data_IF_235584521805
#
_entry.id   IF_235584521805
#
_cell.length_a   1.000
_cell.length_b   1.000
_cell.length_c   1.000
_cell.angle_alpha   90.00
_cell.angle_beta   90.00
_cell.angle_gamma   90.00
#
_symmetry.space_group_name_H-M   'P 1'
#
loop_
_entity.id
_entity.type
_entity.pdbx_description
1 polymer ?
#
# COMPACT_ATOMS: atom_id res chain seq x y z
N UNK A 1 -35.01 -40.79 13.98
CA UNK A 1 -33.94 -39.51 14.44
C UNK A 1 -33.28 -38.71 12.97
N UNK A 2 -33.15 -37.41 13.15
CA UNK A 2 -33.02 -36.72 12.50
C UNK A 2 -32.58 -36.72 11.51
N UNK A 3 -33.04 -36.81 10.08
CA UNK A 3 -32.31 -36.12 8.47
C UNK A 3 -32.47 -34.81 8.18
N UNK A 4 -30.86 -34.35 8.49
CA UNK A 4 -30.38 -33.22 7.71
C UNK A 4 -30.56 -32.56 6.89
N UNK A 5 -31.09 -31.91 5.97
CA UNK A 5 -30.51 -31.50 4.58
C UNK A 5 -30.18 -30.30 4.33
N UNK A 6 -28.73 -30.08 3.58
CA UNK A 6 -27.60 -29.56 4.05
C UNK A 6 -28.00 -28.51 2.89
N UNK A 7 -28.79 -27.36 2.59
CA UNK A 7 -29.18 -26.83 1.05
C UNK A 7 -27.68 -26.15 0.91
N UNK A 8 -27.51 -26.21 -0.21
CA UNK A 8 -26.01 -25.92 -1.36
C UNK A 8 -26.80 -24.32 -1.39
N UNK A 9 -26.33 -23.57 -1.28
CA UNK A 9 -26.12 -22.12 -1.39
C UNK A 9 -25.91 -21.73 -2.93
N UNK A 10 -25.94 -21.58 -3.87
CA UNK A 10 -25.52 -21.05 -5.28
C UNK A 10 -24.79 -19.53 -5.34
N UNK A 11 -23.80 -19.23 -5.61
CA UNK A 11 -23.13 -18.33 -5.80
C UNK A 11 -23.88 -18.06 -7.81
N UNK A 12 -24.55 -16.58 -7.99
CA UNK A 12 -24.53 -16.71 -9.04
C UNK A 12 -23.31 -15.58 -9.47
N UNK A 13 -23.05 -16.41 -10.61
CA UNK A 13 -21.82 -15.25 -11.44
C UNK A 13 -22.63 -14.13 -12.00
N UNK A 14 -21.89 -13.05 -11.50
CA UNK A 14 -22.27 -11.54 -12.84
C UNK A 14 -21.14 -11.43 -13.16
N UNK A 15 -21.48 -12.03 -15.01
CA UNK A 15 -20.16 -12.15 -15.31
C UNK A 15 -20.59 -10.38 -16.19
N UNK A 16 -19.86 -9.38 -16.30
CA UNK A 16 -19.56 -8.17 -16.81
C UNK A 16 -19.26 -8.55 -17.89
N UNK A 17 -19.79 -8.78 -19.67
CA UNK A 17 -19.31 -9.01 -20.63
C UNK A 17 -18.89 -7.58 -21.92
N UNK A 18 -17.73 -7.36 -21.88
CA UNK A 18 -17.94 -6.66 -22.92
C UNK A 18 -16.84 -6.54 -24.43
N UNK A 19 -17.78 -7.35 -24.91
CA UNK A 19 -17.15 -7.38 -26.49
C UNK A 19 -18.13 -6.58 -27.17
N UNK A 20 -17.03 -5.69 -27.84
CA UNK A 20 -17.27 -4.68 -28.97
C UNK A 20 -15.89 -4.16 -29.34
N UNK A 21 -14.90 -4.66 -29.92
CA UNK A 21 -13.71 -3.48 -30.39
C UNK A 21 -13.52 -4.13 -31.96
N UNK A 22 -13.87 -3.25 -32.54
CA UNK A 22 -13.31 -3.09 -34.07
C UNK A 22 -11.97 -3.30 -34.63
N UNK A 23 -11.50 -3.87 -35.37
CA UNK A 23 -10.38 -4.01 -35.97
C UNK A 23 -9.98 -2.67 -36.89
N UNK A 24 -8.79 -2.01 -36.56
CA UNK A 24 -8.02 -1.82 -37.70
C UNK A 24 -6.84 -2.25 -37.12
N UNK A 25 -5.55 -2.83 -38.88
CA UNK A 25 -5.12 -3.30 -38.88
C UNK A 25 -3.77 -2.16 -39.22
N UNK A 26 -2.71 -2.30 -38.71
CA UNK A 26 -1.24 -1.73 -39.33
C UNK A 26 -0.35 -2.46 -39.37
N UNK A 27 0.38 -2.84 -40.60
CA UNK A 27 1.98 -4.13 -40.94
C UNK A 27 2.78 -3.37 -40.03
N UNK A 28 3.43 -4.36 -39.77
CA UNK A 28 4.36 -4.13 -39.22
C UNK A 28 6.17 -3.85 -39.87
N UNK A 29 6.96 -3.98 -39.18
CA UNK A 29 8.24 -4.14 -39.81
C UNK A 29 9.20 -4.63 -38.44
N UNK A 30 10.40 -5.35 -38.67
CA UNK A 30 11.50 -6.03 -38.04
C UNK A 30 12.58 -5.10 -37.97
N UNK A 31 13.02 -4.92 -36.64
CA UNK A 31 14.74 -4.93 -36.90
C UNK A 31 15.46 -5.77 -35.35
N UNK A 32 15.88 -6.67 -35.70
CA UNK A 32 17.37 -7.03 -35.21
C UNK A 32 17.23 -6.85 -33.41
N UNK A 33 18.48 -8.20 -33.29
CA UNK A 33 19.08 -8.93 -32.39
C UNK A 33 20.39 -7.58 -32.31
N UNK A 34 21.01 -7.11 -31.30
CA UNK A 34 22.57 -7.25 -31.03
C UNK A 34 22.63 -7.57 -29.50
N UNK A 35 23.13 -8.96 -29.22
CA UNK A 35 24.00 -9.60 -28.27
C UNK A 35 25.67 -8.89 -28.43
N UNK A 36 25.55 -8.46 -27.45
CA UNK A 36 27.41 -8.07 -27.34
C UNK A 36 27.67 -8.23 -25.86
N UNK A 37 28.43 -9.76 -25.81
CA UNK A 37 29.32 -10.05 -24.56
C UNK A 37 30.51 -8.61 -24.03
N UNK A 38 31.10 -8.58 -23.17
CA UNK A 38 32.76 -8.47 -23.19
C UNK A 38 33.23 -9.29 -22.00
N UNK A 39 34.48 -9.82 -22.47
CA UNK A 39 35.29 -10.66 -21.89
C UNK A 39 36.38 -9.84 -21.51
N UNK A 40 37.07 -10.36 -20.57
CA UNK A 40 38.54 -10.10 -20.18
C UNK A 40 39.41 -9.60 -21.13
N UNK A 41 40.37 -8.82 -20.79
CA UNK A 41 41.30 -8.90 -20.45
C UNK A 41 42.81 -8.09 -20.19
N UNK A 42 43.49 -8.12 -19.09
CA UNK A 42 44.99 -7.47 -18.63
C UNK A 42 45.55 -7.10 -19.92
N UNK A 43 46.42 -5.38 -19.74
CA UNK A 43 47.95 -5.43 -19.14
C UNK A 43 48.43 -4.29 -17.94
N UNK A 44 48.70 -4.48 -17.40
CA UNK A 44 50.42 -3.81 -16.85
C UNK A 44 50.78 -2.58 -17.45
N UNK A 45 50.99 -1.79 -15.81
CA UNK A 45 52.10 -1.25 -15.76
C UNK A 45 52.52 -0.52 -14.54
N UNK A 46 53.48 -1.13 -13.74
CA UNK A 46 53.73 -1.15 -12.51
C UNK A 46 54.68 1.12 -12.66
N UNK A 47 54.78 1.50 -11.30
CA UNK A 47 56.08 1.76 -10.46
C UNK A 47 55.64 2.18 -9.07
N UNK A 48 56.59 1.63 -8.47
CA UNK A 48 56.88 1.70 -7.04
C UNK A 48 57.26 3.53 -6.25
N UNK A 49 57.29 3.33 -5.26
CA UNK A 49 57.83 4.23 -4.37
C UNK A 49 57.33 4.12 -2.95
N UNK A 50 58.02 3.22 -1.94
CA UNK A 50 57.92 3.05 -0.12
C UNK A 50 58.10 4.43 0.58
N UNK A 51 57.20 4.38 1.65
CA UNK A 51 57.77 4.49 2.83
C UNK A 51 56.89 4.60 4.17
N UNK A 52 56.34 3.72 4.92
CA UNK A 52 56.31 4.33 6.56
C UNK A 52 55.27 4.52 7.17
N UNK A 53 54.85 4.05 7.81
CA UNK A 53 54.38 4.73 8.88
C UNK A 53 54.64 5.26 10.40
N UNK A 54 53.87 6.38 10.64
CA UNK A 54 54.10 5.69 12.10
C UNK A 54 52.64 6.00 13.09
N UNK A 55 52.44 5.49 14.21
CA UNK A 55 51.14 5.28 15.11
C UNK A 55 51.30 6.69 15.85
N UNK A 56 49.83 7.20 16.03
CA UNK A 56 49.30 7.73 17.68
C UNK A 56 47.98 7.29 17.66
N UNK A 57 48.20 7.12 19.28
CA UNK A 57 46.39 7.18 19.91
C UNK A 57 46.28 8.50 20.33
N UNK A 58 45.14 8.79 20.52
CA UNK A 58 44.52 9.86 21.35
C UNK A 58 42.99 9.66 21.42
N UNK A 59 42.89 9.74 22.53
CA UNK A 59 41.03 10.09 23.31
C UNK A 59 40.61 11.03 22.96
N UNK A 60 38.81 10.61 23.10
CA UNK A 60 37.96 11.53 23.29
C UNK A 60 37.79 12.89 22.48
N UNK A 61 36.69 13.10 22.01
CA UNK A 61 35.39 14.21 22.28
C UNK A 61 34.23 13.76 22.20
N UNK A 62 33.30 13.77 23.20
CA UNK A 62 32.04 13.99 22.46
C UNK A 62 31.20 14.49 21.36
N UNK A 63 30.52 14.27 21.04
CA UNK A 63 29.63 15.30 20.30
C UNK A 63 27.89 14.61 19.64
N UNK A 64 27.28 15.30 20.68
CA UNK A 64 26.27 15.07 20.92
C UNK A 64 25.90 15.93 19.53
N UNK A 65 24.70 14.96 18.57
CA UNK A 65 24.19 16.00 17.44
C UNK A 65 22.72 15.13 17.67
N UNK A 66 21.99 16.25 18.35
CA UNK A 66 20.64 16.23 17.85
C UNK A 66 19.89 16.36 16.66
N UNK A 67 18.77 15.26 16.23
CA UNK A 67 18.09 16.01 15.43
C UNK A 67 17.74 15.83 14.03
N UNK A 68 18.27 15.55 12.98
CA UNK A 68 17.86 15.46 11.71
C UNK A 68 16.50 14.49 11.57
N UNK A 69 15.31 15.28 12.01
CA UNK A 69 14.16 14.82 10.91
C UNK A 69 14.73 14.84 9.67
N UNK A 70 14.66 13.84 9.11
CA UNK A 70 15.17 13.32 7.91
C UNK A 70 13.77 13.44 7.35
N UNK A 71 13.17 14.94 6.75
CA UNK A 71 11.84 15.54 5.83
C UNK A 71 11.95 14.30 4.64
N UNK A 72 11.67 13.20 4.82
CA UNK A 72 11.43 12.17 3.56
C UNK A 72 10.93 13.24 2.35
N UNK A 73 11.44 14.07 1.52
CA UNK A 73 11.16 15.35 0.74
C UNK A 73 10.92 14.13 -0.47
N UNK A 74 9.47 14.17 -1.34
CA UNK A 74 9.44 13.74 -2.11
C UNK A 74 10.14 13.93 -3.53
N UNK A 75 11.70 13.45 -3.62
CA UNK A 75 12.91 13.95 -4.71
C UNK A 75 12.29 12.91 -5.86
N UNK A 76 11.55 13.75 -6.60
CA UNK A 76 11.22 13.65 -8.59
C UNK A 76 10.65 12.19 -8.83
N UNK A 77 9.04 12.34 -9.14
CA UNK A 77 8.66 11.00 -9.60
C UNK A 77 9.21 11.27 -10.95
N UNK A 78 9.84 10.56 -11.59
CA UNK A 78 10.57 10.37 -13.14
C UNK A 78 9.54 9.48 -13.62
N UNK A 79 8.18 8.71 -13.45
CA UNK A 79 7.51 8.36 -14.10
C UNK A 79 6.20 9.32 -14.03
N UNK A 80 6.61 10.32 -14.82
CA UNK A 80 5.95 11.36 -15.84
C UNK A 80 5.22 10.64 -17.09
N UNK A 81 4.73 9.73 -16.92
CA UNK A 81 4.39 8.68 -18.32
C UNK A 81 2.57 7.79 -17.46
N UNK A 82 1.49 8.02 -17.39
CA UNK A 82 0.14 8.14 -18.01
C UNK A 82 -0.84 9.14 -17.07
N UNK A 83 -1.55 10.05 -17.94
CA UNK A 83 -1.93 11.04 -17.17
C UNK A 83 -3.21 10.27 -15.92
N UNK A 84 -2.64 11.06 -15.27
CA UNK A 84 -3.89 11.46 -14.05
C UNK A 84 -4.72 12.67 -14.31
N UNK A 85 -5.41 12.06 -15.85
CA UNK A 85 -6.73 13.23 -16.28
C UNK A 85 -7.35 13.47 -14.66
N UNK A 86 -7.20 14.82 -14.57
CA UNK A 86 -7.65 15.92 -13.56
C UNK A 86 -9.79 15.43 -13.45
N UNK A 87 -9.78 14.51 -13.10
CA UNK A 87 -11.24 13.94 -12.87
C UNK A 87 -11.99 15.21 -11.78
N UNK A 88 -12.51 15.88 -11.82
CA UNK A 88 -13.14 16.75 -10.61
C UNK A 88 -14.37 16.19 -10.46
N UNK A 89 -14.02 16.03 -9.17
CA UNK A 89 -14.95 15.64 -8.76
C UNK A 89 -16.56 16.44 -8.46
N UNK A 90 -17.54 15.64 -8.16
CA UNK A 90 -18.65 16.54 -8.37
C UNK A 90 -19.12 17.26 -6.71
N UNK A 91 -19.79 17.96 -6.88
CA UNK A 91 -20.04 19.05 -5.49
C UNK A 91 -20.49 17.55 -4.48
N UNK A 92 -20.03 17.92 -3.17
CA UNK A 92 -19.93 17.74 -1.77
C UNK A 92 -21.76 16.95 -1.28
N UNK A 93 -22.15 15.79 -1.47
CA UNK A 93 -23.82 15.72 -0.66
C UNK A 93 -23.67 15.05 0.14
N UNK A 94 -24.39 15.22 1.59
CA UNK A 94 -24.24 14.34 2.29
C UNK A 94 -25.29 13.15 1.88
N UNK A 95 -24.80 11.98 2.18
CA UNK A 95 -25.96 11.02 2.54
C UNK A 95 -27.17 10.94 2.64
N UNK A 96 -27.41 11.26 3.76
CA UNK A 96 -29.20 11.73 4.00
C UNK A 96 -29.96 13.05 3.36
N UNK A 97 -29.03 13.35 2.78
CA UNK A 97 -29.53 14.57 1.92
C UNK A 97 -29.96 13.93 0.40
N UNK A 98 -28.74 12.46 0.17
CA UNK A 98 -28.82 12.77 -1.07
C UNK A 98 -30.66 11.07 -1.02
N UNK A 99 -30.40 10.78 -0.08
CA UNK A 99 -31.40 9.62 0.35
C UNK A 99 -32.77 10.57 0.36
N UNK A 100 -33.40 11.67 1.11
CA UNK A 100 -34.07 12.33 1.43
C UNK A 100 -35.16 12.71 0.39
N UNK A 101 -33.72 13.05 -1.29
CA UNK A 101 -34.71 13.41 -2.19
C UNK A 101 -35.01 12.64 -2.95
N UNK A 102 -34.84 11.34 -3.02
CA UNK A 102 -34.84 10.24 -3.72
C UNK A 102 -36.53 9.70 -2.69
N UNK A 103 -36.71 9.49 -2.02
CA UNK A 103 -37.79 9.24 -1.50
C UNK A 103 -39.20 8.67 -1.81
N UNK A 104 -39.18 9.43 -2.91
CA UNK A 104 -40.71 8.94 -3.37
C UNK A 104 -40.38 8.67 -4.97
N UNK A 105 -38.99 8.25 -5.54
CA UNK A 105 -38.75 7.37 -5.78
C UNK A 105 -38.89 5.78 -5.83
N UNK A 106 -39.20 4.86 -5.99
CA UNK A 106 -39.70 3.53 -5.46
C UNK A 106 -37.99 2.82 -5.93
N UNK A 107 -37.91 3.22 -7.64
CA UNK A 107 -36.72 2.78 -8.10
C UNK A 107 -35.34 2.63 -8.09
N UNK A 108 -35.04 4.32 -7.26
CA UNK A 108 -33.91 4.78 -6.80
C UNK A 108 -33.83 4.28 -5.34
N UNK A 109 -34.79 4.03 -4.85
CA UNK A 109 -34.60 3.18 -3.49
C UNK A 109 -34.33 2.08 -3.51
N UNK A 110 -34.63 1.56 -4.02
CA UNK A 110 -34.56 -0.23 -4.12
C UNK A 110 -33.06 -0.16 -4.61
N UNK A 111 -32.93 0.89 -5.56
CA UNK A 111 -31.66 0.02 -6.04
C UNK A 111 -30.34 1.23 -5.30
N UNK A 112 -30.42 2.22 -4.39
CA UNK A 112 -29.47 2.60 -3.06
C UNK A 112 -29.41 1.59 -1.82
N UNK A 113 -30.77 1.18 -1.85
CA UNK A 113 -30.95 -0.24 -1.06
C UNK A 113 -29.74 -1.06 -0.90
N UNK A 114 -29.91 -1.57 -2.13
CA UNK A 114 -28.85 -3.00 -2.98
C UNK A 114 -27.73 -2.14 -2.86
N UNK A 115 -27.00 -1.18 -3.20
CA UNK A 115 -25.80 -0.82 -2.63
C UNK A 115 -25.36 -0.36 -1.69
N UNK A 116 -25.72 0.15 -0.65
CA UNK A 116 -25.83 0.82 0.51
C UNK A 116 -25.69 -0.14 1.42
N UNK A 117 -26.42 -1.57 1.00
CA UNK A 117 -26.83 -2.52 2.59
C UNK A 117 -28.01 -1.39 3.36
N UNK A 118 -28.17 -2.33 4.35
CA UNK A 118 -28.86 -1.64 5.59
C UNK A 118 -28.12 -0.55 6.61
N UNK A 119 -27.82 0.69 5.82
CA UNK A 119 -27.55 1.73 6.55
C UNK A 119 -28.26 2.50 7.95
N UNK A 120 -27.60 1.89 8.56
CA UNK A 120 -28.56 2.76 10.18
C UNK A 120 -28.30 4.45 9.56
N UNK A 121 -29.65 5.09 9.71
CA UNK A 121 -29.29 6.41 9.04
C UNK A 121 -29.36 7.33 10.42
N UNK A 122 -29.35 6.78 11.88
CA UNK A 122 -29.34 7.48 12.65
C UNK A 122 -27.49 7.53 13.04
N UNK A 123 -26.94 6.59 12.76
CA UNK A 123 -24.81 6.62 12.60
C UNK A 123 -24.71 7.42 11.48
N UNK A 124 -25.67 7.75 10.67
CA UNK A 124 -25.21 8.65 9.17
C UNK A 124 -25.33 10.25 9.60
N UNK A 125 -24.51 11.01 10.46
CA UNK A 125 -25.05 12.23 10.90
C UNK A 125 -25.18 13.32 9.40
N UNK A 126 -25.44 14.77 9.48
CA UNK A 126 -25.62 15.69 8.64
C UNK A 126 -24.30 16.23 8.07
N UNK A 127 -23.01 15.36 8.40
CA UNK A 127 -21.92 15.88 7.76
C UNK A 127 -21.70 15.69 6.16
N UNK A 128 -21.48 16.29 5.64
CA UNK A 128 -21.11 16.31 4.38
C UNK A 128 -19.57 15.37 3.70
N UNK A 129 -19.00 15.60 4.71
CA UNK A 129 -17.36 14.85 5.08
C UNK A 129 -17.58 13.83 5.09
N UNK A 130 -16.64 12.64 4.38
CA UNK A 130 -16.53 11.12 5.07
C UNK A 130 -15.61 11.02 6.11
N UNK A 131 -15.21 10.39 6.94
CA UNK A 131 -14.34 9.87 8.04
C UNK A 131 -13.83 8.20 7.63
N UNK A 132 -12.37 8.15 7.84
CA UNK A 132 -12.19 6.57 7.63
C UNK A 132 -11.27 6.65 8.58
N UNK A 133 -11.42 5.58 9.32
CA UNK A 133 -10.30 5.24 10.54
C UNK A 133 -9.94 3.90 9.95
N UNK A 134 -8.15 4.45 9.70
CA UNK A 134 -7.49 2.89 9.78
C UNK A 134 -7.08 2.33 10.87
N UNK A 135 -7.57 1.11 11.12
CA UNK A 135 -7.47 0.83 12.74
C UNK A 135 -6.45 -0.16 13.14
N UNK A 136 -6.50 -1.26 12.04
CA UNK A 136 -4.79 -2.11 12.01
C UNK A 136 -4.29 -2.24 10.62
N UNK A 137 -2.97 -2.87 10.61
CA UNK A 137 -1.94 -3.46 9.77
C UNK A 137 -1.94 -4.70 9.87
N UNK A 138 -2.05 -5.83 9.06
CA UNK A 138 -2.13 -6.96 9.79
C UNK A 138 -1.17 -7.63 8.52
N UNK A 139 -0.14 -8.11 9.04
CA UNK A 139 0.79 -9.43 7.97
C UNK A 139 0.86 -10.36 8.26
N UNK A 140 0.15 -11.14 7.24
CA UNK A 140 -0.40 -12.45 6.97
C UNK A 140 1.02 -12.98 6.24
N UNK A 141 1.59 -14.56 6.42
CA UNK A 141 2.97 -15.38 6.18
C UNK A 141 2.22 -16.37 6.36
N UNK A 142 2.92 -17.02 5.54
CA UNK A 142 2.74 -18.66 4.89
C UNK A 142 3.56 -19.42 5.96
N UNK A 143 2.52 -20.19 6.80
CA UNK A 143 2.56 -21.34 7.81
C UNK A 143 3.01 -20.25 9.39
N UNK A 144 2.26 -19.20 9.51
CA UNK A 144 2.90 -18.44 10.47
C UNK A 144 1.05 -17.84 11.21
N UNK A 145 1.21 -17.64 12.41
CA UNK A 145 0.01 -16.72 12.58
C UNK A 145 0.11 -15.26 12.48
N UNK A 146 -1.37 -14.62 11.90
CA UNK A 146 -0.99 -13.29 11.21
C UNK A 146 -0.70 -11.98 12.72
N UNK A 147 0.31 -11.25 12.19
CA UNK A 147 0.87 -10.35 12.50
C UNK A 147 -0.07 -8.86 12.50
N UNK A 148 -0.66 -9.13 13.84
CA UNK A 148 -1.72 -7.78 13.71
C UNK A 148 -1.30 -6.46 14.23
N UNK A 149 -0.99 -5.01 13.69
CA UNK A 149 -0.57 -4.20 14.32
C UNK A 149 -0.99 -2.84 14.43
N UNK A 150 -1.89 -2.66 15.79
CA UNK A 150 -2.68 -1.19 15.93
C UNK A 150 -2.23 -0.23 15.34
N UNK A 151 -3.29 0.51 14.96
CA UNK A 151 -2.60 1.88 14.10
C UNK A 151 -3.68 2.79 15.29
N UNK A 152 -3.14 4.19 15.55
CA UNK A 152 -1.57 4.33 15.45
C UNK A 152 -0.50 3.30 15.97
N UNK A 153 0.17 3.44 16.00
CA UNK A 153 1.83 2.21 15.68
C UNK A 153 2.35 2.84 17.48
N UNK A 154 2.67 1.84 18.41
CA UNK A 154 3.12 1.54 19.73
C UNK A 154 4.16 2.41 19.72
N UNK A 155 5.00 2.06 18.32
CA UNK A 155 6.19 2.67 18.70
C UNK A 155 6.68 3.50 17.58
N UNK A 156 7.06 5.02 18.15
CA UNK A 156 7.54 6.29 17.88
C UNK A 156 9.31 6.37 17.27
N UNK A 157 9.81 5.33 17.66
CA UNK A 157 11.07 5.67 17.28
C UNK A 157 11.48 4.73 15.61
N UNK A 158 12.54 4.80 15.23
CA UNK A 158 13.02 4.40 13.59
C UNK A 158 13.33 3.15 14.12
N UNK A 159 12.87 1.79 15.02
CA UNK A 159 12.27 0.56 15.69
C UNK A 159 11.33 -0.26 14.47
N UNK A 160 12.39 -1.39 14.07
CA UNK A 160 11.09 -2.27 13.75
C UNK A 160 10.08 -2.48 14.01
N UNK A 161 9.20 -2.49 13.44
CA UNK A 161 7.83 -3.19 14.00
C UNK A 161 7.75 -4.65 14.12
N UNK A 162 8.22 -4.89 12.71
CA UNK A 162 8.34 -6.48 12.43
C UNK A 162 9.47 -6.42 11.61
N UNK A 163 9.66 -7.82 11.84
CA UNK A 163 10.68 -8.95 10.29
C UNK A 163 10.18 -9.63 9.84
N UNK A 164 10.08 -9.67 8.12
CA UNK A 164 10.44 -10.32 7.68
C UNK A 164 11.40 -11.13 7.32
N UNK A 165 10.59 -13.18 6.75
CA UNK A 165 12.06 -13.73 6.62
C UNK A 165 12.43 -13.40 5.30
N UNK A 166 13.61 -13.57 4.66
CA UNK A 166 13.83 -13.48 3.06
C UNK A 166 13.22 -14.61 2.06
N UNK A 167 12.85 -14.63 0.73
CA UNK A 167 12.31 -15.55 -0.05
C UNK A 167 11.00 -15.94 1.01
N UNK A 168 10.54 -15.78 1.52
CA UNK A 168 8.53 -15.61 1.94
C UNK A 168 7.84 -15.00 1.42
N UNK A 169 6.82 -15.50 1.46
CA UNK A 169 5.02 -14.79 1.23
C UNK A 169 5.11 -14.41 2.60
N UNK A 170 4.37 -12.81 2.00
CA UNK A 170 3.76 -12.42 2.26
C UNK A 170 2.48 -11.56 1.80
N UNK A 171 1.82 -11.16 2.81
CA UNK A 171 0.73 -10.35 2.26
C UNK A 171 0.26 -9.10 3.92
N UNK A 172 -0.57 -7.83 2.96
CA UNK A 172 -0.48 -6.63 3.94
C UNK A 172 -1.71 -6.65 3.71
N UNK A 173 -2.53 -6.59 5.18
CA UNK A 173 -3.95 -6.96 5.31
C UNK A 173 -4.15 -4.88 6.07
N UNK A 174 -5.32 -4.29 5.38
CA UNK A 174 -5.64 -3.02 6.34
C UNK A 174 -6.84 -3.48 6.77
N UNK A 175 -7.23 -3.16 7.83
CA UNK A 175 -8.60 -3.24 8.58
C UNK A 175 -9.07 -1.47 8.66
N UNK A 176 -10.02 -1.53 8.63
CA UNK A 176 -10.80 0.18 8.79
C UNK A 176 -12.37 0.17 8.40
N UNK A 177 -12.92 1.50 9.24
CA UNK A 177 -14.15 1.88 8.98
C UNK A 177 -14.63 3.18 8.72
N UNK A 178 -15.51 2.94 8.19
CA UNK A 178 -15.75 4.65 7.23
C UNK A 178 -17.38 4.90 8.27
N UNK A 179 -17.01 6.15 8.27
CA UNK A 179 -18.59 6.59 9.37
C UNK A 179 -18.56 8.19 8.44
N UNK A 180 -19.67 8.36 8.57
CA UNK A 180 -20.69 9.96 8.32
C UNK A 180 -21.17 9.99 6.77
N UNK A 181 -20.28 9.59 5.55
CA UNK A 181 -20.50 9.76 4.33
C UNK A 181 -19.87 8.73 3.45
N UNK A 182 -20.11 8.83 2.31
CA UNK A 182 -19.50 7.60 1.65
C UNK A 182 -18.33 8.79 1.14
N UNK A 183 -16.92 7.51 1.43
CA UNK A 183 -15.91 7.83 0.55
C UNK A 183 -15.51 7.30 -0.77
N UNK A 184 -15.49 8.22 -2.10
CA UNK A 184 -15.24 8.10 -3.06
C UNK A 184 -13.79 8.29 -3.29
N UNK A 185 -13.05 6.62 -4.01
CA UNK A 185 -12.17 7.08 -4.84
C UNK A 185 -11.08 6.86 -3.82
N UNK A 186 -11.28 6.14 -2.37
CA UNK A 186 -10.20 5.62 -1.87
C UNK A 186 -9.13 5.27 -2.09
N UNK A 187 -8.13 5.56 -1.60
CA UNK A 187 -6.57 5.37 -2.87
C UNK A 187 -5.36 5.07 -1.21
N UNK A 188 -4.89 4.10 -1.37
CA UNK A 188 -3.50 3.06 -1.03
C UNK A 188 -2.35 3.67 -1.71
N UNK A 189 -1.76 4.66 -1.14
CA UNK A 189 -0.32 4.33 -1.61
C UNK A 189 1.08 3.84 -0.83
N UNK A 190 1.85 3.43 -1.05
CA UNK A 190 3.09 2.56 -0.82
C UNK A 190 4.76 3.00 -0.85
N UNK A 191 5.20 3.66 -0.49
CA UNK A 191 6.56 3.76 -0.62
C UNK A 191 7.49 3.43 0.34
N UNK A 192 8.36 2.59 -0.30
CA UNK A 192 8.99 1.96 0.35
C UNK A 192 11.06 2.19 -0.15
N UNK A 193 11.53 2.67 1.02
CA UNK A 193 13.04 3.09 1.01
C UNK A 193 14.06 1.95 1.80
N UNK A 194 14.91 1.68 1.47
CA UNK A 194 16.18 0.95 2.07
C UNK A 194 17.83 2.20 1.90
N UNK A 195 17.94 2.32 2.69
CA UNK A 195 19.07 2.79 3.14
C UNK A 195 19.06 4.65 2.42
N UNK A 196 18.09 4.71 2.49
CA UNK A 196 17.61 6.43 2.31
C UNK A 196 17.44 5.84 0.34
N UNK A 197 17.65 5.34 -0.36
CA UNK A 197 17.05 5.14 -1.53
C UNK A 197 15.59 4.41 -1.59
N UNK A 198 14.62 5.04 -2.44
CA UNK A 198 13.63 4.47 -2.82
C UNK A 198 13.18 3.45 -3.58
N UNK A 199 13.01 2.16 -3.21
CA UNK A 199 13.14 0.84 -3.71
C UNK A 199 11.78 0.16 -3.67
N UNK A 200 10.26 0.72 -3.96
CA UNK A 200 9.16 0.67 -4.28
C UNK A 200 8.67 1.71 -4.09
N UNK A 201 7.60 1.98 -5.13
CA UNK A 201 5.99 3.09 -5.10
C UNK A 201 5.17 2.50 -5.78
N UNK A 202 4.24 1.98 -4.85
CA UNK A 202 2.66 1.65 -5.34
C UNK A 202 1.84 2.63 -4.68
N UNK A 203 0.83 2.40 -6.03
CA UNK A 203 -0.33 3.25 -5.63
C UNK A 203 -1.08 2.55 -6.25
N UNK A 204 -2.80 2.33 -5.24
CA UNK A 204 -3.73 1.36 -5.52
C UNK A 204 -4.82 2.40 -5.18
N UNK A 205 -6.12 2.36 -6.19
CA UNK A 205 -7.19 2.66 -6.31
C UNK A 205 -8.11 1.38 -5.53
N UNK A 206 -8.46 2.00 -4.40
CA UNK A 206 -9.31 0.77 -3.29
C UNK A 206 -10.66 0.74 -4.15
N UNK A 207 -11.26 2.14 -3.97
CA UNK A 207 -12.72 2.12 -4.37
C UNK A 207 -13.70 3.16 -3.62
N UNK A 208 -14.95 2.87 -3.48
CA UNK A 208 -15.76 3.68 -3.15
C UNK A 208 -16.28 2.70 -1.85
N UNK A 209 -16.83 3.59 -0.69
CA UNK A 209 -17.24 2.51 0.48
C UNK A 209 -18.07 3.68 1.22
N UNK A 210 -19.11 2.56 1.85
CA UNK A 210 -20.02 3.53 2.39
C UNK A 210 -20.03 3.42 3.94
N UNK A 211 -21.08 4.33 4.60
CA UNK A 211 -20.51 4.56 5.79
C UNK A 211 -21.46 2.79 6.61
N UNK A 212 -20.89 2.27 7.42
CA UNK A 212 -21.29 0.65 7.77
C UNK A 212 -20.71 0.39 9.54
N UNK A 213 -21.11 0.07 10.25
CA UNK A 213 -20.77 -0.96 11.61
C UNK A 213 -19.83 -1.65 11.66
N UNK A 214 -19.82 -2.60 9.97
CA UNK A 214 -18.31 -3.72 10.27
C UNK A 214 -17.36 -3.06 9.36
N UNK A 215 -16.25 -3.15 9.89
CA UNK A 215 -14.88 -2.84 9.16
C UNK A 215 -14.65 -3.47 8.15
N UNK A 216 -13.90 -3.04 7.26
CA UNK A 216 -13.60 -3.41 5.64
C UNK A 216 -12.49 -3.65 6.22
N UNK A 217 -12.18 -4.93 5.11
CA UNK A 217 -10.81 -5.17 4.47
C UNK A 217 -10.08 -5.00 3.37
N UNK A 218 -8.98 -4.48 3.05
CA UNK A 218 -8.15 -4.17 2.15
C UNK A 218 -6.75 -5.48 2.01
N UNK A 219 -6.65 -6.32 1.57
CA UNK A 219 -5.69 -7.16 1.10
C UNK A 219 -4.65 -7.03 0.11
N UNK A 220 -3.58 -6.27 0.20
CA UNK A 220 -2.16 -6.37 -1.01
C UNK A 220 -2.72 -7.42 -1.76
N UNK A 221 -1.67 -7.41 -2.92
CA UNK A 221 -1.27 -8.63 -3.78
C UNK A 221 0.04 -9.07 -2.75
N UNK A 222 -0.02 -10.58 -3.34
CA UNK A 222 0.67 -11.39 -2.32
C UNK A 222 2.41 -11.03 -2.91
N UNK A 223 3.17 -11.13 -2.26
CA UNK A 223 4.77 -10.34 -2.36
C UNK A 223 5.80 -11.56 -1.58
N UNK A 224 7.00 -11.93 -2.59
CA UNK A 224 7.98 -12.69 -1.84
C UNK A 224 8.88 -11.56 -1.42
N UNK A 225 9.01 -11.36 -0.28
CA UNK A 225 10.49 -10.69 0.20
C UNK A 225 12.27 -10.99 -0.55
N UNK A 226 12.82 -10.35 -1.04
CA UNK A 226 14.12 -10.65 -1.84
C UNK A 226 14.85 -11.43 -0.76
N UNK A 227 15.61 -12.58 -1.62
CA UNK A 227 16.53 -13.73 -1.33
C UNK A 227 17.68 -12.92 -1.16
N UNK A 228 18.43 -12.18 -1.93
CA UNK A 228 19.51 -11.23 -2.13
C UNK A 228 20.23 -10.95 -0.65
N UNK A 229 21.42 -10.94 -0.30
CA UNK A 229 21.58 -10.87 0.91
C UNK A 229 21.67 -9.74 1.11
N UNK A 230 22.01 -8.66 0.05
CA UNK A 230 22.23 -7.17 0.35
C UNK A 230 20.59 -6.34 0.37
N UNK A 231 19.88 -7.45 0.56
CA UNK A 231 18.17 -6.89 0.67
C UNK A 231 17.80 -7.09 2.62
N UNK A 232 18.80 -7.94 2.61
CA UNK A 232 18.76 -7.74 4.34
C UNK A 232 18.76 -6.37 4.85
N UNK A 233 18.39 -6.62 6.37
CA UNK A 233 18.01 -5.39 7.35
C UNK A 233 17.19 -4.25 7.25
N UNK A 234 16.59 -3.19 7.44
CA UNK A 234 16.03 -2.44 7.71
C UNK A 234 15.10 -1.03 6.47
N UNK A 235 14.03 -1.56 6.58
CA UNK A 235 13.53 -0.51 4.91
C UNK A 235 12.50 0.68 6.30
N UNK A 236 12.84 1.75 5.54
CA UNK A 236 11.22 2.62 5.88
C UNK A 236 10.48 2.56 4.94
N UNK A 237 9.25 2.12 5.48
CA UNK A 237 7.91 2.89 4.82
C UNK A 237 7.19 3.71 5.20
N UNK A 238 6.07 4.61 3.86
CA UNK A 238 5.40 5.72 4.16
C UNK A 238 4.31 5.28 3.80
N UNK A 239 2.98 4.59 4.09
CA UNK A 239 1.73 4.54 3.78
C UNK A 239 0.85 5.65 4.42
N UNK A 240 -0.29 5.98 3.13
CA UNK A 240 -0.85 7.20 3.19
C UNK A 240 -2.49 6.13 2.54
N UNK A 241 -3.56 7.38 2.87
CA UNK A 241 -4.72 6.74 2.38
C UNK A 241 -5.55 8.26 2.04
N UNK A 242 -5.65 8.59 1.01
CA UNK A 242 -6.74 9.42 0.94
C UNK A 242 -7.97 9.41 -0.07
N UNK A 243 -8.59 10.26 -0.65
CA UNK A 243 -9.82 10.15 -1.17
C UNK A 243 -9.85 11.20 -2.66
N UNK A 244 -10.92 10.91 -3.58
CA UNK A 244 -10.78 11.45 -4.44
C UNK A 244 -10.88 13.25 -4.09
N UNK A 245 -11.17 13.54 -3.17
CA UNK A 245 -11.82 14.94 -2.84
C UNK A 245 -10.00 15.54 -2.19
N UNK A 246 -9.33 14.68 -2.20
CA UNK A 246 -8.29 14.91 -1.63
C UNK A 246 -7.82 14.66 -0.10
N UNK A 247 -8.88 14.57 0.40
CA UNK A 247 -8.88 14.16 2.45
C UNK A 247 -7.95 12.84 2.30
N UNK A 248 -6.39 13.42 3.39
CA UNK A 248 -6.17 12.44 3.78
C UNK A 248 -6.27 12.09 4.99
N UNK A 249 -6.71 10.18 5.17
CA UNK A 249 -7.36 9.61 6.51
C UNK A 249 -5.99 9.19 7.17
N UNK A 250 -5.13 8.79 6.59
CA UNK A 250 -3.69 8.12 7.57
C UNK A 250 -2.53 8.98 6.67
N UNK A 251 -1.80 8.91 7.62
CA UNK A 251 -0.55 9.42 6.78
C UNK A 251 0.35 8.63 8.09
N UNK A 252 1.34 7.96 7.94
CA UNK A 252 2.20 7.41 8.67
C UNK A 252 3.54 6.58 7.91
N UNK A 253 4.40 6.51 8.94
CA UNK A 253 5.63 5.88 8.79
C UNK A 253 5.94 5.04 9.39
N UNK A 254 6.59 3.90 8.63
CA UNK A 254 6.78 2.85 10.27
C UNK A 254 8.04 2.10 9.93
N UNK A 255 8.57 1.26 10.52
CA UNK A 255 10.27 0.58 9.80
C UNK A 255 10.19 -0.82 10.24
N UNK A 256 10.53 -1.82 8.75
CA UNK A 256 10.35 -3.33 9.43
C UNK A 256 11.59 -3.86 9.17
N UNK A 257 12.05 -4.69 9.03
CA UNK A 257 13.34 -5.46 8.84
C UNK A 257 13.19 -7.08 7.63
N UNK A 258 14.16 -7.11 7.04
CA UNK A 258 14.16 -8.44 6.10
C UNK A 258 15.77 -9.13 6.85
N UNK A 259 15.17 -10.04 6.89
CA UNK A 259 16.42 -11.04 7.80
C UNK A 259 16.80 -12.72 7.08
N UNK A 260 17.36 -13.16 7.21
CA UNK A 260 18.01 -14.46 6.86
C UNK A 260 16.78 -15.61 7.75
N UNK A 261 16.66 -15.28 8.50
CA UNK A 261 15.72 -16.68 9.69
C UNK A 261 14.75 -15.13 10.31
N UNK A 262 13.72 -15.74 10.83
CA UNK A 262 12.60 -15.46 11.53
C UNK A 262 13.57 -15.08 13.22
N UNK A 263 12.75 -14.17 13.67
CA UNK A 263 12.92 -13.98 15.09
C UNK A 263 12.59 -14.91 15.54
N UNK A 264 13.76 -15.46 16.99
CA UNK A 264 13.98 -16.09 17.58
C UNK A 264 12.28 -15.73 18.40
N UNK A 265 11.53 -16.37 19.13
CA UNK A 265 10.59 -16.08 19.74
C UNK A 265 11.19 -16.27 21.19
N UNK A 266 11.68 -15.33 22.27
CA UNK A 266 12.40 -15.32 23.00
C UNK A 266 10.94 -15.41 24.35
#
# INVERSE_FOLDING_TARGET
MSAVLRAISAARDLAFNPSQKEEEGMKGQKNDIISTKCSDELLNHHHHHNHQLPKNECEHEENDNETDEEEIEEEGDLTKLQSDKDLNPGPLFSLKDQLEKDKDDESLRKWKEQLLGRVDLSAVGESKEPEVKIISLTIQRQGRPDLVLPIPFTNNSKKSLFTLKQGNLYRLKFTFTVSNNIVSGLKYTNCVWKSGVRVDNSKTMLGTFSPQSEAYTYETKEEITPTIIFARGSYCVRTKFMDDDGKCYLDVTYYFDIAKNWPTSS
#
